data_IF_100595380795
#
_entry.id   IF_100595380795
#
_cell.length_a   1.000
_cell.length_b   1.000
_cell.length_c   1.000
_cell.angle_alpha   90.00
_cell.angle_beta   90.00
_cell.angle_gamma   90.00
#
_symmetry.space_group_name_H-M   'P 1'
#
loop_
_entity.id
_entity.type
_entity.pdbx_description
1 polymer ?
#
# COMPACT_ATOMS: atom_id res chain seq x y z
N UNK A 1 -36.61 31.64 -16.46
CA UNK A 1 -36.05 30.09 -15.93
C UNK A 1 -36.24 30.01 -18.01
N UNK A 2 -34.98 29.03 -18.40
CA UNK A 2 -33.56 28.26 -17.62
C UNK A 2 -32.37 28.55 -18.14
N UNK A 3 -31.47 28.23 -17.59
CA UNK A 3 -30.39 27.83 -18.08
C UNK A 3 -29.47 27.80 -16.50
N UNK A 4 -29.75 26.87 -16.14
CA UNK A 4 -28.87 25.40 -16.33
C UNK A 4 -27.52 25.33 -15.96
N UNK A 5 -27.59 24.37 -14.56
CA UNK A 5 -26.58 24.21 -13.60
C UNK A 5 -25.38 24.16 -14.45
N UNK A 6 -24.37 24.91 -13.80
CA UNK A 6 -22.59 24.76 -14.07
C UNK A 6 -23.09 23.25 -12.92
N UNK A 7 -22.91 22.07 -12.90
CA UNK A 7 -22.85 21.03 -12.40
C UNK A 7 -21.06 21.05 -12.17
N UNK A 8 -20.73 22.04 -11.13
CA UNK A 8 -19.06 21.90 -10.17
C UNK A 8 -19.24 20.78 -9.81
N UNK A 9 -18.27 19.85 -11.06
CA UNK A 9 -17.77 19.04 -10.69
C UNK A 9 -17.22 18.73 -9.02
N UNK A 10 -17.82 18.09 -8.20
CA UNK A 10 -17.55 17.87 -6.93
C UNK A 10 -16.17 16.79 -7.35
N UNK A 11 -14.82 17.17 -7.99
CA UNK A 11 -13.87 16.88 -8.12
C UNK A 11 -13.74 16.09 -6.30
N UNK A 12 -14.01 15.07 -6.00
CA UNK A 12 -13.26 13.99 -4.77
C UNK A 12 -11.99 14.50 -4.32
N UNK A 13 -12.36 15.57 -3.67
CA UNK A 13 -10.87 15.41 -2.92
C UNK A 13 -10.80 14.61 -2.03
N UNK A 14 -10.25 13.08 -2.29
CA UNK A 14 -9.99 12.24 -1.91
C UNK A 14 -8.54 12.26 -0.69
N UNK A 15 -9.37 12.48 0.67
CA UNK A 15 -8.64 12.79 1.98
C UNK A 15 -7.08 11.83 1.62
N UNK A 16 -5.66 12.20 2.01
CA UNK A 16 -4.54 11.49 1.55
C UNK A 16 -4.31 10.15 2.31
N UNK A 17 -4.91 10.17 3.74
CA UNK A 17 -4.81 9.23 4.01
C UNK A 17 -5.62 8.38 3.76
N UNK A 18 -6.77 8.20 3.27
CA UNK A 18 -7.51 6.91 2.50
C UNK A 18 -6.82 6.49 1.15
N UNK A 19 -6.30 7.43 0.55
CA UNK A 19 -5.21 6.14 -0.63
C UNK A 19 -3.99 5.94 -0.14
N UNK A 20 -3.63 6.37 0.79
CA UNK A 20 -2.43 6.08 1.59
C UNK A 20 -2.84 4.51 2.28
N UNK A 21 -3.79 4.40 3.35
CA UNK A 21 -4.40 3.37 3.65
C UNK A 21 -4.88 2.32 2.71
N UNK A 22 -5.34 2.35 1.37
CA UNK A 22 -5.80 1.47 0.03
C UNK A 22 -4.20 1.02 -0.46
N UNK A 23 -3.29 1.58 -0.54
CA UNK A 23 -2.29 0.92 -1.12
C UNK A 23 -1.40 0.73 -0.41
N UNK A 24 -1.29 0.64 1.37
CA UNK A 24 -1.00 0.14 2.36
C UNK A 24 -1.42 -1.56 2.65
N UNK A 25 -2.67 -1.52 2.50
CA UNK A 25 -3.45 -3.09 2.36
C UNK A 25 -3.43 -3.95 1.02
N UNK A 26 -3.19 -2.95 -0.37
CA UNK A 26 -2.59 -3.70 -1.45
C UNK A 26 -1.35 -4.33 -1.22
N UNK A 27 -0.43 -3.53 -0.64
CA UNK A 27 1.07 -3.97 -0.63
C UNK A 27 1.77 -5.35 -0.03
N UNK A 28 0.56 -5.16 1.25
CA UNK A 28 0.06 -6.46 2.33
C UNK A 28 0.25 -7.49 2.13
N UNK A 29 -0.89 -7.59 1.15
CA UNK A 29 -1.63 -8.87 0.38
C UNK A 29 -0.50 -9.47 -0.73
N UNK A 30 0.30 -8.56 -1.90
CA UNK A 30 0.73 -9.01 -2.31
C UNK A 30 2.22 -9.49 -1.89
N UNK A 31 2.39 -9.03 -0.60
CA UNK A 31 3.50 -9.66 0.31
C UNK A 31 3.51 -10.96 0.57
N UNK A 32 2.44 -11.11 1.42
CA UNK A 32 1.36 -12.62 1.41
C UNK A 32 1.25 -13.53 0.76
N UNK A 33 1.38 -13.08 -0.89
CA UNK A 33 0.90 -13.90 -1.79
C UNK A 33 2.11 -14.45 -2.59
N UNK A 34 3.77 -13.43 -2.15
CA UNK A 34 4.45 -14.36 -2.30
C UNK A 34 5.26 -14.94 -1.31
N UNK A 35 4.85 -14.53 -0.18
CA UNK A 35 5.40 -15.81 0.85
C UNK A 35 5.25 -17.22 0.59
N UNK A 36 3.80 -17.03 0.22
CA UNK A 36 2.93 -18.54 0.40
C UNK A 36 3.73 -19.42 -0.78
N UNK A 37 4.33 -18.09 -2.31
CA UNK A 37 4.50 -19.20 -2.96
C UNK A 37 6.20 -19.80 -3.09
N UNK A 38 6.66 -18.28 -1.92
CA UNK A 38 8.38 -19.03 -1.29
C UNK A 38 8.24 -20.14 -0.61
N UNK A 39 7.47 -20.50 0.04
CA UNK A 39 7.14 -21.83 1.00
C UNK A 39 7.11 -22.45 0.41
N UNK A 40 6.36 -22.76 -0.76
CA UNK A 40 6.49 -24.19 -1.97
C UNK A 40 7.55 -23.97 -2.61
N UNK A 41 8.21 -23.05 -2.78
CA UNK A 41 9.68 -23.35 -3.61
C UNK A 41 10.63 -23.92 -2.74
N UNK A 42 10.54 -23.58 -1.36
CA UNK A 42 11.62 -24.16 -0.69
C UNK A 42 11.24 -25.48 -0.24
N UNK A 43 9.79 -25.91 0.26
CA UNK A 43 9.55 -27.12 -0.17
C UNK A 43 10.28 -28.03 -1.19
N UNK A 44 9.82 -27.90 -2.14
CA UNK A 44 10.38 -28.24 -3.72
C UNK A 44 11.92 -28.62 -3.90
N UNK A 45 12.43 -27.28 -3.51
CA UNK A 45 13.94 -27.30 -3.68
C UNK A 45 14.47 -28.23 -2.19
N UNK A 46 13.77 -28.61 -1.54
CA UNK A 46 14.51 -29.41 -0.47
C UNK A 46 14.08 -30.68 -0.58
N UNK A 47 12.98 -31.57 -1.44
CA UNK A 47 12.65 -32.54 -2.09
C UNK A 47 13.46 -33.17 -3.61
N UNK A 48 14.22 -31.87 -4.04
CA UNK A 48 14.87 -31.88 -5.05
C UNK A 48 16.15 -32.45 -5.05
N UNK A 49 16.62 -33.65 -5.33
CA UNK A 49 18.43 -33.78 -5.48
C UNK A 49 18.95 -32.65 -6.01
N UNK A 50 19.97 -32.71 -5.47
CA UNK A 50 21.00 -31.45 -5.78
C UNK A 50 21.03 -31.91 -7.56
N UNK A 51 21.23 -30.70 -8.30
CA UNK A 51 20.82 -30.73 -9.45
C UNK A 51 20.34 -29.58 -10.51
N UNK A 52 20.46 -29.69 -11.53
CA UNK A 52 20.22 -28.53 -12.52
C UNK A 52 18.60 -27.83 -12.76
N UNK A 53 17.94 -28.91 -12.34
CA UNK A 53 16.76 -28.97 -12.04
C UNK A 53 16.27 -28.26 -10.44
N UNK A 54 16.97 -28.07 -9.79
CA UNK A 54 17.24 -27.87 -8.26
C UNK A 54 17.58 -26.47 -8.28
N UNK A 55 18.47 -26.20 -9.52
CA UNK A 55 19.22 -24.49 -9.57
C UNK A 55 18.18 -24.00 -10.26
N UNK A 56 17.60 -24.54 -10.86
CA UNK A 56 16.56 -24.02 -12.08
C UNK A 56 14.95 -23.36 -11.07
N UNK A 57 14.94 -24.13 -9.93
CA UNK A 57 13.83 -23.41 -9.33
C UNK A 57 14.32 -22.86 -7.97
N UNK A 58 15.77 -23.02 -7.54
CA UNK A 58 16.16 -21.52 -6.91
C UNK A 58 16.35 -20.27 -7.71
N UNK A 59 16.99 -20.01 -8.88
CA UNK A 59 16.71 -19.32 -9.71
C UNK A 59 15.02 -18.71 -9.96
N UNK A 60 14.16 -19.27 -10.08
CA UNK A 60 12.82 -19.00 -9.90
C UNK A 60 12.46 -18.39 -8.39
N UNK A 61 13.08 -19.28 -7.33
CA UNK A 61 12.52 -18.30 -6.22
C UNK A 61 13.48 -17.40 -5.81
N UNK A 62 14.51 -16.76 -6.52
CA UNK A 62 15.13 -15.96 -6.00
C UNK A 62 14.41 -14.57 -6.69
N UNK A 63 13.84 -14.76 -7.82
CA UNK A 63 13.16 -13.51 -8.85
C UNK A 63 12.17 -13.19 -7.76
N UNK A 64 11.04 -14.06 -7.22
CA UNK A 64 10.48 -14.18 -5.70
C UNK A 64 10.65 -13.43 -4.59
N UNK A 65 12.22 -13.67 -4.29
CA UNK A 65 12.27 -12.78 -3.10
C UNK A 65 12.89 -11.69 -3.72
N UNK A 66 13.27 -11.15 -4.90
CA UNK A 66 13.74 -10.15 -5.29
C UNK A 66 12.60 -8.84 -5.17
N UNK A 67 10.68 -9.46 -5.81
CA UNK A 67 9.89 -8.97 -5.61
C UNK A 67 9.59 -8.46 -4.33
N UNK A 68 9.49 -9.92 -3.49
CA UNK A 68 9.11 -9.75 -2.04
C UNK A 68 9.91 -8.27 -1.38
N UNK A 69 11.02 -8.28 -1.55
CA UNK A 69 12.36 -7.18 -0.68
C UNK A 69 11.41 -6.02 -1.52
N UNK A 70 11.34 -5.63 -2.62
CA UNK A 70 10.40 -4.66 -3.32
C UNK A 70 9.53 -3.96 -2.53
N UNK A 71 8.41 -5.29 -2.45
CA UNK A 71 7.57 -4.40 -1.56
C UNK A 71 7.12 -4.53 -0.31
N UNK A 72 8.21 -5.13 0.04
CA UNK A 72 8.96 -4.46 1.77
C UNK A 72 9.27 -3.19 2.12
N UNK A 73 10.27 -2.78 0.85
CA UNK A 73 10.80 -1.70 1.10
C UNK A 73 9.48 -0.51 0.97
N UNK A 74 8.57 -0.41 -0.12
CA UNK A 74 7.47 0.03 -0.41
C UNK A 74 6.43 0.19 0.55
N UNK A 75 6.15 -1.08 1.31
CA UNK A 75 5.48 -1.08 2.74
C UNK A 75 6.34 0.11 4.04
N UNK A 76 7.40 -0.16 4.03
CA UNK A 76 8.49 0.37 4.82
C UNK A 76 8.34 1.80 4.84
N UNK A 77 8.16 2.47 3.20
CA UNK A 77 7.94 4.01 2.61
C UNK A 77 6.51 4.24 3.16
N UNK A 78 5.61 3.61 3.32
CA UNK A 78 3.81 3.72 3.29
C UNK A 78 3.95 4.08 5.28
N UNK A 79 4.65 3.07 5.99
CA UNK A 79 4.43 3.29 7.17
C UNK A 79 5.55 4.68 7.79
N UNK A 80 6.37 4.81 7.11
CA UNK A 80 7.05 6.52 7.41
C UNK A 80 6.42 6.87 6.67
N UNK A 81 5.43 7.67 5.81
CA UNK A 81 4.90 8.22 5.71
C UNK A 81 3.29 8.26 6.28
N UNK A 82 2.84 7.51 6.89
CA UNK A 82 1.82 7.59 7.64
C UNK A 82 2.72 7.68 9.17
N UNK A 83 3.41 7.38 9.85
CA UNK A 83 4.17 8.52 10.95
C UNK A 83 4.44 9.97 10.75
N UNK A 84 4.85 10.73 9.38
CA UNK A 84 4.94 11.60 9.43
C UNK A 84 3.29 12.54 9.34
N UNK A 85 2.51 11.88 8.38
CA UNK A 85 1.28 12.44 8.90
C UNK A 85 0.35 12.63 10.05
N UNK A 86 0.84 11.42 11.01
CA UNK A 86 0.16 11.33 12.25
C UNK A 86 0.67 12.31 13.38
N UNK A 87 2.24 12.50 13.25
CA UNK A 87 2.72 14.33 13.55
C UNK A 87 2.16 15.39 13.25
N UNK A 88 2.04 15.37 11.79
CA UNK A 88 1.36 16.77 11.18
C UNK A 88 -0.26 16.62 11.89
N UNK A 89 -0.57 15.62 11.73
CA UNK A 89 -2.20 15.68 13.00
C UNK A 89 -2.16 16.10 14.13
N UNK A 90 -0.95 15.78 14.37
CA UNK A 90 -0.91 15.90 15.94
C UNK A 90 -0.79 17.42 16.24
N UNK A 91 0.17 17.58 15.59
CA UNK A 91 1.05 18.89 15.66
C UNK A 91 -0.42 20.22 15.25
N UNK A 92 -1.03 19.50 14.04
CA UNK A 92 -2.09 20.50 13.45
C UNK A 92 -3.31 20.58 14.80
N UNK A 93 -3.23 19.75 15.90
CA UNK A 93 -4.72 20.02 17.02
C UNK A 93 -5.15 18.95 16.06
N UNK A 94 -5.78 18.13 17.21
CA UNK A 94 -6.73 16.78 16.48
C UNK A 94 -8.24 17.64 16.36
N UNK A 95 -8.30 18.89 15.57
CA UNK A 95 -9.62 19.39 15.20
C UNK A 95 -9.35 19.55 13.72
N UNK A 96 -8.39 19.39 13.04
CA UNK A 96 -8.60 19.93 11.54
C UNK A 96 -9.18 18.91 10.52
N UNK A 97 -9.36 17.60 10.96
CA UNK A 97 -9.17 16.39 10.54
C UNK A 97 -11.16 16.76 10.28
N UNK A 98 -11.72 17.43 10.94
CA UNK A 98 -13.28 16.92 11.60
C UNK A 98 -13.68 18.74 10.63
N UNK A 99 -12.93 19.84 10.77
CA UNK A 99 -13.16 20.70 9.97
C UNK A 99 -12.65 20.84 9.24
N UNK A 100 -12.44 20.14 7.90
CA UNK A 100 -12.24 20.29 6.23
C UNK A 100 -13.20 19.19 5.51
N UNK A 101 -13.91 18.57 5.73
CA UNK A 101 -15.26 17.77 5.98
C UNK A 101 -16.47 18.58 5.81
N UNK A 102 -16.85 19.40 6.95
CA UNK A 102 -18.06 20.02 6.71
C UNK A 102 -17.94 21.57 6.49
N UNK A 103 -17.47 22.24 5.41
CA UNK A 103 -17.49 23.39 5.57
C UNK A 103 -19.05 24.27 5.50
N UNK A 104 -18.97 24.18 6.71
CA UNK A 104 -19.96 25.53 6.97
C UNK A 104 -19.44 25.51 8.31
N UNK A 105 -18.33 27.01 8.47
CA UNK A 105 -18.19 27.71 9.63
C UNK A 105 -17.84 29.09 8.95
N UNK A 106 -18.99 29.60 8.55
CA UNK A 106 -19.40 30.68 9.14
C UNK A 106 -19.06 31.37 10.33
N UNK A 107 -17.87 31.89 9.97
CA UNK A 107 -17.69 33.37 10.76
C UNK A 107 -16.95 34.36 9.94
#
# INVERSE_FOLDING_TARGET
LPSSGQHIRRHQTRCGCHQINKRGESVEDKIKKLDVELWKYREQIQKTRSGPVQQALKARAMRLLKQKKMYEGQRDMLYNHTFNLDQVSFAAGGHICELVCHGDLRL
#
